data_IF_407347821976
#
_entry.id   IF_407347821976
#
_cell.length_a   1.000
_cell.length_b   1.000
_cell.length_c   1.000
_cell.angle_alpha   90.00
_cell.angle_beta   90.00
_cell.angle_gamma   90.00
#
_symmetry.space_group_name_H-M   'P 1'
#
loop_
_entity.id
_entity.type
_entity.pdbx_description
1 polymer ?
#
# COMPACT_ATOMS: atom_id res chain seq x y z
N UNK A 1 -0.55 13.45 13.90
CA UNK A 1 -1.13 12.46 13.57
C UNK A 1 -2.22 11.58 13.43
N UNK A 2 -3.20 11.68 12.49
CA UNK A 2 -4.30 10.74 13.17
C UNK A 2 -3.77 9.05 12.70
N UNK A 3 -4.82 8.50 13.58
CA UNK A 3 -4.27 6.96 13.99
C UNK A 3 -4.89 5.98 12.48
N UNK A 4 -5.09 6.69 11.80
CA UNK A 4 -6.27 6.07 10.23
C UNK A 4 -5.70 7.33 9.22
N UNK A 5 -5.32 6.52 8.29
CA UNK A 5 -5.25 7.09 7.04
C UNK A 5 -6.14 6.04 5.72
N UNK A 6 -6.61 7.49 5.50
CA UNK A 6 -7.72 6.95 4.02
C UNK A 6 -6.98 6.57 2.68
N UNK A 7 -6.67 5.27 2.34
CA UNK A 7 -6.03 4.31 1.11
C UNK A 7 -6.19 3.62 0.48
N UNK A 8 -5.90 3.74 -0.88
CA UNK A 8 -6.40 3.48 -1.95
C UNK A 8 -5.56 2.36 -2.47
N UNK A 9 -5.71 1.23 -2.55
CA UNK A 9 -4.62 0.22 -2.93
C UNK A 9 -5.35 0.09 -4.18
N UNK A 10 -4.42 0.35 -5.24
CA UNK A 10 -4.48 -0.12 -6.66
C UNK A 10 -3.90 -1.51 -7.21
N UNK A 11 -4.36 -2.36 -8.19
CA UNK A 11 -3.68 -3.59 -8.17
C UNK A 11 -4.22 -3.90 -9.78
N UNK A 12 -3.07 -3.49 -10.56
CA UNK A 12 -3.12 -2.91 -11.46
C UNK A 12 -3.63 -4.36 -12.41
N UNK A 13 -2.86 -5.45 -12.08
CA UNK A 13 -2.89 -6.42 -12.75
C UNK A 13 -4.15 -7.28 -12.59
N UNK A 14 -4.99 -6.86 -11.50
CA UNK A 14 -6.59 -7.23 -11.50
C UNK A 14 -7.57 -6.23 -11.77
N UNK A 15 -7.36 -5.13 -12.85
CA UNK A 15 -7.76 -4.22 -13.01
C UNK A 15 -9.05 -3.68 -11.66
N UNK A 16 -8.03 -3.82 -10.82
CA UNK A 16 -9.29 -3.41 -9.52
C UNK A 16 -8.67 -2.78 -8.32
N UNK A 17 -9.74 -1.62 -7.65
CA UNK A 17 -8.67 -1.23 -6.07
C UNK A 17 -9.79 -1.47 -5.14
N UNK A 18 -8.80 -1.05 -3.97
CA UNK A 18 -9.53 -0.86 -2.64
C UNK A 18 -9.51 0.04 -2.31
N UNK A 19 -10.18 0.90 -1.22
CA UNK A 19 -10.31 1.87 -0.25
C UNK A 19 -10.79 1.54 0.94
N UNK A 20 -9.79 1.98 1.80
CA UNK A 20 -9.92 1.49 3.10
C UNK A 20 -9.28 2.62 4.18
N UNK A 21 -9.80 3.00 5.67
CA UNK A 21 -8.99 3.48 6.43
C UNK A 21 -7.66 2.63 7.17
N UNK A 22 -6.92 2.70 6.71
CA UNK A 22 -5.82 1.79 7.06
C UNK A 22 -5.39 2.99 8.53
N UNK A 23 -4.65 1.57 9.60
CA UNK A 23 -3.90 2.20 10.72
C UNK A 23 -2.80 2.26 10.29
N UNK A 24 -2.26 3.90 10.67
CA UNK A 24 -0.97 4.13 10.05
C UNK A 24 0.36 3.11 10.31
N UNK A 25 -0.21 2.30 11.60
CA UNK A 25 0.92 1.48 12.39
C UNK A 25 1.12 0.51 11.79
N UNK A 26 0.42 -0.18 11.04
CA UNK A 26 0.06 -1.63 10.71
C UNK A 26 1.25 -1.66 9.42
N UNK A 27 2.15 -2.72 9.77
CA UNK A 27 2.69 -3.35 8.32
C UNK A 27 2.36 -3.78 7.46
N UNK A 28 2.68 -3.28 5.74
CA UNK A 28 1.73 -3.39 4.77
C UNK A 28 1.86 -4.40 4.30
N UNK A 29 3.08 -5.59 4.66
CA UNK A 29 2.92 -6.98 3.98
C UNK A 29 1.69 -7.66 5.63
N UNK A 30 0.92 -7.16 6.36
CA UNK A 30 -0.14 -7.78 7.06
C UNK A 30 -1.20 -7.63 6.36
N UNK A 31 -1.19 -6.62 5.15
CA UNK A 31 -2.32 -6.25 4.50
C UNK A 31 -2.73 -7.43 3.54
N UNK A 32 -2.00 -8.64 3.40
CA UNK A 32 -1.65 -9.31 2.36
C UNK A 32 -3.06 -10.42 2.68
N UNK A 33 -3.36 -10.66 3.99
CA UNK A 33 -4.06 -11.53 4.71
C UNK A 33 -5.95 -10.47 4.09
N UNK A 34 -5.27 -9.89 4.31
CA UNK A 34 -6.61 -8.55 3.76
C UNK A 34 -7.19 -8.57 2.65
N UNK A 35 -5.90 -8.76 1.56
CA UNK A 35 -6.37 -8.45 0.31
C UNK A 35 -6.93 -9.82 0.02
N UNK A 36 -6.15 -11.13 0.55
CA UNK A 36 -6.37 -12.32 -0.32
C UNK A 36 -8.13 -12.66 0.22
N UNK A 37 -8.79 -11.95 1.56
CA UNK A 37 -10.09 -11.99 1.87
C UNK A 37 -10.87 -11.51 1.26
N UNK A 38 -10.77 -10.38 0.15
CA UNK A 38 -11.21 -9.16 -0.24
C UNK A 38 -11.82 -9.63 -1.73
N UNK A 39 -9.78 -9.46 -2.22
CA UNK A 39 -10.12 -9.81 -3.75
C UNK A 39 -10.39 -11.44 -4.13
N UNK A 40 -10.39 -12.63 -3.07
CA UNK A 40 -10.73 -13.88 -3.34
C UNK A 40 -9.67 -14.66 -4.33
N UNK A 41 -8.68 -14.35 -4.22
CA UNK A 41 -7.58 -14.98 -4.47
C UNK A 41 -6.05 -15.22 -3.25
N UNK A 42 -5.85 -16.28 -3.52
CA UNK A 42 -4.34 -16.72 -3.46
C UNK A 42 -3.39 -15.46 -3.38
N UNK A 43 -2.59 -14.99 -2.46
CA UNK A 43 -1.86 -14.13 -2.07
C UNK A 43 -0.38 -14.83 -1.80
N UNK A 44 -0.65 -15.85 -0.77
CA UNK A 44 0.42 -16.17 0.23
C UNK A 44 1.73 -16.55 -0.76
N UNK A 45 1.78 -17.58 -1.99
CA UNK A 45 2.60 -17.77 -2.95
C UNK A 45 3.41 -16.14 -3.37
N UNK A 46 2.63 -15.38 -3.36
CA UNK A 46 3.71 -14.21 -4.11
C UNK A 46 4.03 -13.27 -3.14
N UNK A 47 4.82 -12.91 -3.53
CA UNK A 47 5.60 -11.22 -3.49
C UNK A 47 5.08 -10.29 -3.38
N UNK A 48 4.67 -9.59 -2.63
CA UNK A 48 3.77 -8.26 -2.94
C UNK A 48 4.54 -7.06 -2.89
N UNK A 49 4.50 -6.06 -3.88
CA UNK A 49 5.47 -4.72 -3.68
C UNK A 49 4.32 -3.73 -3.82
N UNK A 50 4.51 -2.64 -3.01
CA UNK A 50 3.76 -1.31 -2.74
C UNK A 50 4.92 -0.16 -3.67
N UNK A 51 4.11 0.85 -4.03
CA UNK A 51 5.02 1.65 -4.44
C UNK A 51 3.60 2.66 -4.44
N UNK A 52 4.11 4.01 -3.79
CA UNK A 52 3.89 5.49 -3.81
C UNK A 52 3.93 6.00 -5.23
N UNK A 53 3.47 6.69 -5.62
CA UNK A 53 3.18 7.73 -6.65
C UNK A 53 3.45 9.25 -6.16
N UNK A 54 4.43 9.97 -6.56
CA UNK A 54 4.32 11.14 -6.78
C UNK A 54 4.86 12.72 -7.26
N UNK A 55 3.50 12.25 -8.20
CA UNK A 55 3.85 13.21 -9.41
C UNK A 55 3.88 12.27 -10.88
N UNK A 56 5.39 12.28 -11.32
CA UNK A 56 5.87 11.43 -11.96
C UNK A 56 6.93 10.23 -11.25
N UNK A 57 7.38 10.58 -10.43
CA UNK A 57 7.91 9.45 -9.65
C UNK A 57 7.45 8.38 -9.06
N UNK A 58 7.57 7.11 -9.42
CA UNK A 58 7.46 5.84 -8.50
C UNK A 58 8.20 5.68 -7.48
N UNK A 59 7.83 5.98 -6.34
CA UNK A 59 9.01 5.39 -4.89
C UNK A 59 8.38 3.63 -4.67
N UNK A 60 9.45 2.71 -4.22
CA UNK A 60 9.08 1.89 -3.51
C UNK A 60 9.16 1.92 -2.47
N UNK A 61 7.92 1.24 -1.62
CA UNK A 61 7.60 1.11 -0.29
C UNK A 61 7.82 0.22 0.29
N UNK A 62 8.61 0.09 1.94
CA UNK A 62 9.52 -1.05 2.82
C UNK A 62 7.85 -1.82 3.13
N UNK A 63 7.93 -3.28 2.61
CA UNK A 63 6.30 -3.20 3.24
C UNK A 63 6.74 -4.04 4.92
N UNK A 64 7.80 -4.23 5.32
CA UNK A 64 7.66 -4.31 6.70
C UNK A 64 7.75 -3.23 7.57
N UNK A 65 7.51 -1.95 6.89
CA UNK A 65 7.15 -0.82 7.75
C UNK A 65 5.90 -0.66 7.15
N UNK A 66 5.43 0.08 8.66
CA UNK A 66 4.03 1.03 8.06
C UNK A 66 3.72 2.04 7.46
N UNK A 67 2.50 2.58 7.18
CA UNK A 67 2.87 3.57 6.71
C UNK A 67 3.31 5.05 7.27
N UNK A 68 3.18 5.11 8.63
CA UNK A 68 3.73 6.08 9.65
C UNK A 68 5.35 5.39 9.38
N UNK A 69 6.10 4.93 9.31
CA UNK A 69 7.60 4.78 9.04
C UNK A 69 7.96 5.01 7.58
N UNK A 70 7.15 4.85 6.27
CA UNK A 70 7.94 5.32 5.42
C UNK A 70 8.27 6.80 5.25
N UNK A 71 9.46 7.20 4.96
CA UNK A 71 10.31 8.60 4.69
C UNK A 71 9.48 8.90 3.43
N UNK A 72 9.24 8.20 2.60
CA UNK A 72 8.50 8.56 1.39
C UNK A 72 7.09 9.19 1.62
N UNK A 73 6.93 8.84 2.51
CA UNK A 73 5.26 9.65 2.67
C UNK A 73 5.22 10.33 3.89
N UNK A 74 6.26 10.43 4.68
CA UNK A 74 6.57 11.44 6.11
C UNK A 74 6.77 13.03 5.28
N UNK A 75 7.60 12.96 4.06
CA UNK A 75 7.95 14.28 3.57
C UNK A 75 7.04 15.08 2.78
N UNK A 76 5.52 14.55 2.90
CA UNK A 76 4.51 15.02 1.75
C UNK A 76 3.53 15.17 2.58
N UNK A 77 3.41 14.35 4.19
CA UNK A 77 2.18 14.91 5.03
C UNK A 77 2.18 16.02 5.10
N UNK A 78 3.60 17.05 5.10
CA UNK A 78 3.69 18.46 6.21
C UNK A 78 2.85 19.35 5.69
N UNK A 79 2.51 19.34 4.14
CA UNK A 79 2.23 20.29 3.40
C UNK A 79 0.31 19.75 3.10
N UNK A 80 -0.05 18.64 3.35
CA UNK A 80 -1.60 18.32 2.93
C UNK A 80 -2.39 17.24 3.78
N UNK A 81 -2.70 18.53 4.95
CA UNK A 81 -3.65 17.46 6.11
C UNK A 81 -4.83 16.35 5.69
N UNK A 82 -4.97 16.23 4.97
CA UNK A 82 -6.40 15.42 4.20
C UNK A 82 -6.38 14.61 2.82
N UNK A 83 -5.63 14.22 2.47
CA UNK A 83 -5.35 14.03 1.14
C UNK A 83 -5.75 12.09 1.07
N UNK A 84 -6.12 11.59 0.22
CA UNK A 84 -6.25 9.94 0.50
C UNK A 84 -4.73 9.34 -0.40
N UNK A 85 -4.34 8.57 -0.14
CA UNK A 85 -3.14 8.44 -0.05
C UNK A 85 -3.48 7.21 -1.08
N UNK A 86 -2.37 6.93 -2.67
CA UNK A 86 -2.60 6.30 -3.38
C UNK A 86 -1.23 5.20 -3.49
N UNK A 87 -1.29 3.81 -3.63
CA UNK A 87 -0.26 2.96 -3.28
C UNK A 87 -0.69 1.95 -4.64
N UNK A 88 0.25 1.38 -5.56
CA UNK A 88 0.05 0.19 -6.70
C UNK A 88 0.78 -0.89 -5.56
N UNK A 89 -0.01 -1.46 -5.93
CA UNK A 89 0.42 -2.82 -5.87
C UNK A 89 0.51 -3.49 -6.72
N UNK A 90 1.70 -4.51 -6.98
CA UNK A 90 1.82 -5.24 -7.49
C UNK A 90 2.02 -6.81 -6.98
N UNK A 91 1.98 -7.35 -7.86
CA UNK A 91 2.34 -8.96 -7.60
C UNK A 91 3.55 -9.50 -8.31
N UNK A 92 4.41 -9.53 -7.36
CA UNK A 92 5.92 -10.83 -8.29
C UNK A 92 5.53 -12.33 -7.59
N UNK A 93 6.20 -12.55 -8.79
CA UNK A 93 5.74 -14.06 -8.76
C UNK A 93 7.39 -14.77 -8.17
N UNK A 94 7.73 -15.38 -7.23
CA UNK A 94 8.44 -15.79 -6.95
C UNK A 94 8.55 -17.50 -7.19
N UNK A 95 9.22 -17.77 -8.38
CA UNK A 95 9.80 -19.27 -8.71
C UNK A 95 9.84 -18.90 -10.38
N UNK A 96 11.10 -18.62 -11.05
CA UNK A 96 11.48 -20.40 -11.52
C UNK A 96 13.07 -20.81 -10.99
#
# INVERSE_FOLDING_TARGET
MSEYQRVKFIFPALEKFIVMDLNSKIALDDLKFTFTNILKIDLFAKRIKFSFNKGFIQIDLNSQQSLSGQEAIKNQNQNQEKQQIDITVKFIEEGA
#
